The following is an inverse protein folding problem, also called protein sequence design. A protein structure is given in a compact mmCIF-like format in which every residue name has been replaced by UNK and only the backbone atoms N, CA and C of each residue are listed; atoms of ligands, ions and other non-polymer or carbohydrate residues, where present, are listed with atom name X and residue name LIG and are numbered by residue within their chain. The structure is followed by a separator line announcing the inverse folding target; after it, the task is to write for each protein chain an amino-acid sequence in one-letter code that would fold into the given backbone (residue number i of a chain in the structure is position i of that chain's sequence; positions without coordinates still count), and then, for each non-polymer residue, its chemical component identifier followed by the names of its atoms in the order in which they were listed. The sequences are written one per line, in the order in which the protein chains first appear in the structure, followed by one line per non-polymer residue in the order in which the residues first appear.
data_IF_361738990917
#
_entry.id   IF_361738990917
#
_cell.length_a   1.000
_cell.length_b   1.000
_cell.length_c   1.000
_cell.angle_alpha   90.00
_cell.angle_beta   90.00
_cell.angle_gamma   90.00
#
_symmetry.space_group_name_H-M   'P 1'
#
loop_
_entity.id
_entity.type
_entity.pdbx_description
1 polymer ?
#
# COMPACT_ATOMS: atom_id res chain seq x y z
N UNK A 1 7.68 -7.54 13.63
CA UNK A 1 8.12 -7.01 11.93
C UNK A 1 6.87 -6.33 11.64
N UNK A 2 6.55 -4.59 11.12
CA UNK A 2 5.87 -4.19 10.94
C UNK A 2 5.51 -4.04 9.00
N UNK A 3 4.14 -3.91 8.58
CA UNK A 3 4.19 -4.54 7.45
C UNK A 3 4.78 -3.22 6.38
N UNK A 4 5.77 -3.25 5.59
CA UNK A 4 6.09 -2.14 4.97
C UNK A 4 5.29 -1.59 3.53
N UNK A 5 4.00 -1.15 4.18
CA UNK A 5 2.84 -0.39 3.02
C UNK A 5 3.80 0.29 1.56
N UNK A 6 4.80 0.25 1.96
CA UNK A 6 5.43 1.19 0.65
C UNK A 6 5.62 0.31 -0.33
N UNK A 7 6.34 -0.77 0.19
CA UNK A 7 7.44 -2.01 -0.56
C UNK A 7 5.72 -2.69 -1.21
N UNK A 8 4.25 -3.05 -0.37
CA UNK A 8 3.80 -3.47 -0.87
C UNK A 8 2.66 -2.88 -2.02
N UNK A 9 2.85 -1.48 -1.86
CA UNK A 9 2.36 -0.37 -3.08
C UNK A 9 3.37 -0.25 -4.30
N UNK A 10 4.51 -0.27 -3.85
CA UNK A 10 5.76 -0.90 -4.95
C UNK A 10 6.11 0.78 -5.45
N UNK A 11 6.11 1.44 -3.95
CA UNK A 11 6.31 3.17 -3.46
C UNK A 11 7.50 3.42 -3.22
N UNK A 12 8.51 4.77 -3.00
CA UNK A 12 9.20 5.08 -2.13
C UNK A 12 8.31 5.80 -0.90
N UNK A 13 9.13 6.07 0.32
CA UNK A 13 8.29 6.55 1.13
C UNK A 13 8.34 8.08 1.45
N UNK A 14 8.80 8.59 -0.03
CA UNK A 14 8.83 10.23 0.47
C UNK A 14 8.22 10.43 -1.50
N UNK A 15 6.76 9.82 -1.56
CA UNK A 15 6.10 10.02 -2.49
C UNK A 15 4.65 10.61 -2.36
N UNK A 16 4.40 11.08 -3.29
CA UNK A 16 2.78 12.28 -2.89
C UNK A 16 2.00 11.21 -3.13
N UNK A 17 0.39 11.91 -2.35
CA UNK A 17 -0.70 11.34 -2.30
C UNK A 17 -1.82 10.60 -3.60
N UNK A 18 -1.11 11.94 -4.64
CA UNK A 18 -1.18 11.54 -5.88
C UNK A 18 -1.08 10.06 -6.49
N UNK A 19 0.40 9.79 -6.31
CA UNK A 19 1.38 8.42 -6.48
C UNK A 19 1.04 7.84 -5.48
N UNK A 20 0.54 7.49 -4.45
CA UNK A 20 0.06 6.92 -3.47
C UNK A 20 -1.29 6.18 -4.19
N UNK A 21 -2.35 6.54 -4.81
CA UNK A 21 -3.48 6.68 -5.43
C UNK A 21 -3.20 6.30 -6.85
N UNK A 22 -2.29 6.36 -7.66
CA UNK A 22 -1.87 5.81 -9.00
C UNK A 22 -0.98 4.52 -8.62
N UNK A 23 -0.38 4.23 -7.46
CA UNK A 23 0.10 2.46 -7.47
C UNK A 23 -1.11 1.73 -6.78
N UNK A 24 -1.74 2.56 -5.92
CA UNK A 24 -3.02 1.63 -5.44
C UNK A 24 -4.02 1.65 -6.90
N UNK A 25 -4.25 2.41 -7.66
CA UNK A 25 -4.91 1.96 -8.69
C UNK A 25 -4.36 1.02 -9.78
N UNK A 26 -3.62 0.58 -10.06
CA UNK A 26 -2.46 -0.04 -10.72
C UNK A 26 -2.69 -1.92 -10.15
N UNK A 27 -2.39 -1.46 -8.80
CA UNK A 27 -1.75 -2.67 -8.20
C UNK A 27 -3.32 -3.75 -8.00
N UNK A 28 -4.45 -2.51 -7.37
CA UNK A 28 -5.74 -3.21 -7.53
C UNK A 28 -6.37 -3.92 -8.84
N UNK A 29 -6.23 -2.96 -9.70
CA UNK A 29 -6.30 -3.93 -11.60
C UNK A 29 -5.44 -5.06 -11.72
N UNK A 30 -4.27 -5.06 -10.97
CA UNK A 30 -3.61 -5.94 -11.77
C UNK A 30 -3.99 -7.43 -10.59
N UNK A 31 -4.25 -7.15 -9.63
CA UNK A 31 -4.96 -8.02 -8.58
C UNK A 31 -6.26 -8.24 -8.40
N UNK A 32 -7.12 -7.80 -8.83
CA UNK A 32 -8.32 -7.78 -8.71
C UNK A 32 -9.27 -9.20 -9.18
N UNK A 33 -9.86 -9.58 -8.23
CA UNK A 33 -10.36 -11.18 -8.59
C UNK A 33 -11.14 -11.46 -9.69
N UNK A 34 -11.83 -10.52 -9.86
CA UNK A 34 -12.78 -10.55 -11.13
C UNK A 34 -11.50 -11.02 -12.46
N UNK A 35 -10.48 -10.34 -12.54
CA UNK A 35 -9.48 -9.95 -13.31
C UNK A 35 -8.57 -11.23 -13.13
N UNK A 36 -8.07 -11.80 -12.53
CA UNK A 36 -7.19 -12.13 -11.60
C UNK A 36 -7.38 -13.14 -10.68
N UNK A 37 -7.53 -14.97 -11.20
CA UNK A 37 -7.96 -15.95 -10.35
C UNK A 37 -6.64 -16.55 -10.16
N UNK A 38 -5.24 -15.99 -10.42
CA UNK A 38 -4.14 -17.05 -9.51
C UNK A 38 -4.12 -17.26 -8.32
N UNK A 39 -3.52 -17.88 -7.70
CA UNK A 39 -3.37 -18.64 -6.55
C UNK A 39 -2.52 -17.14 -5.82
N UNK A 40 -3.20 -16.59 -4.38
CA UNK A 40 -2.72 -15.65 -3.78
C UNK A 40 -2.61 -14.38 -4.01
N UNK A 41 -3.87 -14.08 -5.42
CA UNK A 41 -3.97 -12.77 -5.89
C UNK A 41 -5.21 -12.29 -5.24
N UNK A 42 -6.23 -12.81 -4.57
CA UNK A 42 -6.86 -12.30 -3.44
C UNK A 42 -5.92 -11.55 -1.35
N UNK A 43 -5.06 -12.58 -1.75
CA UNK A 43 -4.21 -12.25 -0.43
C UNK A 43 -3.65 -11.29 -0.57
N UNK A 44 -2.97 -10.37 -2.30
CA UNK A 44 -2.38 -9.80 -2.06
C UNK A 44 -2.82 -8.54 -2.50
N UNK A 45 -4.02 -8.28 -2.97
CA UNK A 45 -5.37 -7.74 -3.36
C UNK A 45 -5.62 -7.15 -1.81
N UNK A 46 -6.06 -7.58 -0.80
CA UNK A 46 -6.07 -7.33 0.75
C UNK A 46 -4.98 -6.53 1.14
N UNK A 47 -3.70 -7.43 1.20
CA UNK A 47 -2.45 -6.35 1.94
C UNK A 47 -2.31 -5.23 0.28
N UNK A 48 -3.05 -4.93 -0.70
CA UNK A 48 -2.62 -3.62 -1.35
C UNK A 48 -3.95 -2.68 -0.81
N UNK A 49 -4.99 -3.09 -0.26
CA UNK A 49 -6.30 -2.99 0.25
C UNK A 49 -5.63 -1.89 1.39
N UNK A 50 -5.40 -2.28 2.54
CA UNK A 50 -4.53 -2.33 3.39
C UNK A 50 -3.45 -1.76 3.15
N UNK A 51 -2.48 -1.57 2.68
CA UNK A 51 -1.43 -0.22 2.74
C UNK A 51 -2.19 0.80 1.81
N UNK A 52 -3.36 0.74 1.53
CA UNK A 52 -3.75 1.91 0.71
C UNK A 52 -4.38 2.65 2.20
N UNK A 53 -5.05 2.25 2.56
CA UNK A 53 -6.13 2.73 3.63
C UNK A 53 -4.90 3.21 4.93
N UNK A 54 -3.93 2.85 4.58
CA UNK A 54 -2.96 3.34 5.75
C UNK A 54 -2.39 4.80 5.24
N UNK A 55 -1.54 4.33 3.90
CA UNK A 55 -0.97 5.72 3.18
C UNK A 55 -1.78 6.75 2.81
N UNK A 56 -3.17 6.19 2.57
CA UNK A 56 -4.07 7.59 1.96
C UNK A 56 -4.68 8.47 2.84
N UNK A 57 -4.11 8.14 3.98
CA UNK A 57 -5.02 9.14 5.35
C UNK A 57 -3.40 9.80 5.85
N UNK A 58 -3.59 10.63 5.91
CA UNK A 58 -2.13 11.70 6.10
C UNK A 58 -1.93 11.38 7.76
N UNK A 59 -3.00 11.16 8.96
CA UNK A 59 -2.72 10.74 9.92
C UNK A 59 -2.05 9.87 10.13
N UNK A 60 -2.92 8.78 9.95
CA UNK A 60 -2.40 7.06 9.92
C UNK A 60 -1.02 7.07 9.30
N UNK A 61 -0.84 8.09 7.91
CA UNK A 61 0.70 7.97 7.48
C UNK A 61 1.71 8.55 8.18
N UNK A 62 1.31 9.46 9.20
CA UNK A 62 2.54 9.91 10.20
C UNK A 62 2.91 9.24 10.60
N UNK A 63 2.18 8.90 11.50
CA UNK A 63 2.42 7.06 12.57
C UNK A 63 3.32 6.35 12.13
N UNK A 64 3.15 5.91 10.73
CA UNK A 64 4.33 5.10 10.06
C UNK A 64 5.14 5.12 9.81
N UNK A 65 5.43 6.73 9.46
CA UNK A 65 6.74 7.15 9.10
C UNK A 65 7.38 7.57 10.66
N UNK A 66 6.57 8.01 11.42
CA UNK A 66 7.24 8.64 13.15
C UNK A 66 8.07 7.32 13.69
N UNK A 67 7.79 6.10 13.81
CA UNK A 67 8.35 4.91 14.69
C UNK A 67 9.64 4.79 14.18
N UNK A 68 10.41 5.68 12.75
CA UNK A 68 11.88 5.09 12.53
C UNK A 68 12.82 6.67 13.24
N UNK A 69 12.16 7.45 13.89
CA UNK A 69 13.25 8.81 14.38
C UNK A 69 13.02 8.51 15.91
N UNK A 70 13.52 7.48 16.55
CA UNK A 70 14.22 7.65 17.59
C UNK A 70 15.13 6.91 18.00
N UNK A 71 16.31 7.87 17.96
CA UNK A 71 17.59 7.54 18.16
C UNK A 71 19.03 6.90 17.98
#
# INVERSE_FOLDING_TARGET
MGKDYYKVLGIAKDVSEDEIKKAYRKQALRFHPDKNKSPGAEDKFKEIAEAYDVLSDAKKRRSTTAMEKKD
#
